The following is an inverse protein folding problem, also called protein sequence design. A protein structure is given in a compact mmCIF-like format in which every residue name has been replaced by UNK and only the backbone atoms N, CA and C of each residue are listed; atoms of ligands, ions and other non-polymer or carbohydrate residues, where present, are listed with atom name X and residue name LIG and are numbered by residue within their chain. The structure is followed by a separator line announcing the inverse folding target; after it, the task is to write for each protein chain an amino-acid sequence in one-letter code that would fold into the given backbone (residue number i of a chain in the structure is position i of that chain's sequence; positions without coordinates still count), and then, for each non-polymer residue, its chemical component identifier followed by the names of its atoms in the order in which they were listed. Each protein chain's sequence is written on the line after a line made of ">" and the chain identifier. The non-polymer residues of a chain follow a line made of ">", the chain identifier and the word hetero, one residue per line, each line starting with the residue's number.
data_IF_732206341400
#
_entry.id   IF_732206341400
#
_cell.length_a   1.000
_cell.length_b   1.000
_cell.length_c   1.000
_cell.angle_alpha   90.00
_cell.angle_beta   90.00
_cell.angle_gamma   90.00
#
_symmetry.space_group_name_H-M   'P 1'
#
loop_
_entity.id
_entity.type
_entity.pdbx_description
1 polymer ?
#
# COMPACT_ATOMS: atom_id res chain seq x y z
N UNK A 1 -16.10 -2.62 14.58
CA UNK A 1 -14.93 -1.59 14.06
C UNK A 1 -14.42 -2.15 12.95
N UNK A 2 -14.78 -1.20 11.84
CA UNK A 2 -14.34 -1.20 10.12
C UNK A 2 -12.94 -1.47 9.86
N UNK A 3 -12.80 -2.63 8.61
CA UNK A 3 -12.01 -2.67 8.28
C UNK A 3 -10.82 -1.13 7.50
N UNK A 4 -9.44 -1.25 7.86
CA UNK A 4 -8.71 0.32 8.05
C UNK A 4 -8.29 0.48 6.74
N UNK A 5 -8.27 2.02 6.26
CA UNK A 5 -8.22 2.56 5.19
C UNK A 5 -6.96 2.79 5.35
N UNK A 6 -6.09 2.74 4.24
CA UNK A 6 -4.71 2.92 4.55
C UNK A 6 -4.14 3.55 2.52
N UNK A 7 -3.20 4.58 2.39
CA UNK A 7 -2.72 4.93 1.61
C UNK A 7 -1.47 4.20 1.38
N UNK A 8 -0.87 3.89 0.14
CA UNK A 8 0.29 2.65 0.12
C UNK A 8 1.17 4.24 -0.88
N UNK A 9 2.15 4.81 0.10
CA UNK A 9 3.05 5.72 -0.98
C UNK A 9 3.66 4.60 -1.86
N UNK A 10 3.88 5.72 -3.06
CA UNK A 10 4.98 5.31 -4.49
C UNK A 10 5.70 4.39 -3.72
N UNK A 11 6.70 4.75 -3.21
CA UNK A 11 7.80 3.91 -2.62
C UNK A 11 7.34 2.97 -2.06
N UNK A 12 6.40 2.67 -1.32
CA UNK A 12 6.23 1.05 -1.23
C UNK A 12 5.71 0.25 -1.62
N UNK A 13 4.88 0.81 -3.10
CA UNK A 13 4.70 0.15 -4.25
C UNK A 13 5.96 -0.40 -5.08
N UNK A 14 6.71 0.73 -5.40
CA UNK A 14 7.76 0.67 -6.29
C UNK A 14 9.09 -0.33 -5.92
N UNK A 15 8.77 -0.44 -4.38
CA UNK A 15 9.73 -1.56 -3.52
C UNK A 15 9.72 -3.13 -3.58
N UNK A 16 7.88 -2.70 -3.37
CA UNK A 16 7.22 -4.07 -3.78
C UNK A 16 7.61 -4.85 -5.05
N UNK A 17 6.89 -4.03 -6.12
CA UNK A 17 7.61 -4.30 -7.23
C UNK A 17 8.92 -5.06 -7.49
N UNK A 18 9.79 -4.16 -7.13
CA UNK A 18 11.04 -4.43 -7.55
C UNK A 18 11.97 -5.61 -6.75
N UNK A 19 11.17 -6.11 -5.83
CA UNK A 19 11.96 -7.14 -4.96
C UNK A 19 11.20 -7.53 -3.54
N UNK A 20 10.80 -8.91 -4.13
CA UNK A 20 9.90 -10.29 -3.31
C UNK A 20 10.60 -10.03 -1.86
N UNK A 21 11.31 -10.04 -1.31
CA UNK A 21 12.25 -10.58 -0.22
C UNK A 21 11.46 -9.35 0.33
N UNK A 22 10.99 -7.83 0.83
CA UNK A 22 11.19 -6.73 1.40
C UNK A 22 9.52 -7.23 2.17
N UNK A 23 9.52 -6.01 3.00
CA UNK A 23 8.51 -6.03 3.92
C UNK A 23 6.92 -5.43 2.99
N UNK A 24 7.80 -4.70 1.61
CA UNK A 24 6.64 -4.04 1.52
C UNK A 24 5.75 -4.79 0.30
N UNK A 25 6.48 -6.13 -0.42
CA UNK A 25 6.23 -7.15 -0.90
C UNK A 25 5.16 -8.16 -0.15
N UNK A 26 5.31 -8.23 0.86
CA UNK A 26 4.56 -8.89 2.51
C UNK A 26 3.11 -8.22 2.26
N UNK A 27 3.10 -6.62 2.36
CA UNK A 27 2.32 -5.80 2.06
C UNK A 27 1.04 -6.02 0.81
N UNK A 28 2.40 -6.08 -0.05
CA UNK A 28 1.20 -5.73 -1.62
C UNK A 28 0.78 -7.35 -1.33
N UNK A 29 1.17 -8.44 -1.54
CA UNK A 29 0.46 -9.60 -0.98
C UNK A 29 -0.63 -9.51 -0.03
N UNK A 30 -1.20 -8.44 0.53
CA UNK A 30 -2.11 -8.60 1.61
C UNK A 30 -3.46 -8.19 0.99
N UNK A 31 -3.54 -7.37 -0.42
CA UNK A 31 -3.97 -6.55 -1.00
C UNK A 31 -5.26 -7.63 -1.84
N UNK A 32 -6.39 -7.20 -1.28
CA UNK A 32 -7.56 -7.85 -1.64
C UNK A 32 -8.04 -9.17 -0.77
N UNK A 33 -7.20 -9.11 0.42
CA UNK A 33 -7.43 -10.48 1.52
C UNK A 33 -8.06 -9.70 2.74
N UNK A 34 -9.20 -8.34 2.41
CA UNK A 34 -9.92 -7.56 3.26
C UNK A 34 -8.87 -7.45 4.62
N UNK A 35 -7.93 -7.05 4.83
CA UNK A 35 -6.87 -6.49 5.42
C UNK A 35 -6.77 -5.47 5.84
N UNK A 36 -7.03 -4.16 4.58
CA UNK A 36 -7.36 -2.63 4.50
C UNK A 36 -8.05 -2.73 3.10
N UNK A 37 -8.57 -1.12 2.67
CA UNK A 37 -8.86 -0.90 1.87
C UNK A 37 -7.65 0.00 1.46
N UNK A 38 -7.71 0.46 0.25
CA UNK A 38 -6.68 0.73 -0.64
C UNK A 38 -7.22 2.39 -0.82
N UNK A 39 -7.31 3.43 -0.39
CA UNK A 39 -7.26 4.32 -0.93
C UNK A 39 -6.15 4.88 -1.94
N UNK A 40 -7.04 5.37 -3.30
CA UNK A 40 -5.64 6.34 -4.30
C UNK A 40 -5.77 7.41 -3.65
N UNK A 41 -4.87 8.08 -3.19
CA UNK A 41 -4.39 9.46 -3.31
C UNK A 41 -3.58 10.08 -4.61
N UNK A 42 -3.50 11.63 -5.33
CA UNK A 42 -2.85 11.76 -6.35
C UNK A 42 -2.00 12.57 -5.07
N UNK A 43 -0.60 12.32 -5.20
CA UNK A 43 0.81 12.62 -4.38
C UNK A 43 -0.06 14.01 -2.75
N UNK A 44 0.34 14.00 -2.17
CA UNK A 44 0.43 14.91 -1.03
C UNK A 44 1.12 15.62 -1.21
N UNK A 45 1.08 16.88 -2.59
CA UNK A 45 1.64 17.49 -2.96
C UNK A 45 0.56 19.29 -1.57
N UNK A 46 1.42 19.57 -0.53
CA UNK A 46 0.39 20.33 0.33
C UNK A 46 0.18 21.72 -1.01
N UNK A 47 -0.41 21.89 -1.39
CA UNK A 47 -1.00 23.26 -1.43
C UNK A 47 -1.30 24.22 -0.85
#
# INVERSE_FOLDING_TARGET
>A
MGVPCVVLDTNVLVAAIRSRRGASFRVLEQVGRGRFEIVVWVALVPV
#
